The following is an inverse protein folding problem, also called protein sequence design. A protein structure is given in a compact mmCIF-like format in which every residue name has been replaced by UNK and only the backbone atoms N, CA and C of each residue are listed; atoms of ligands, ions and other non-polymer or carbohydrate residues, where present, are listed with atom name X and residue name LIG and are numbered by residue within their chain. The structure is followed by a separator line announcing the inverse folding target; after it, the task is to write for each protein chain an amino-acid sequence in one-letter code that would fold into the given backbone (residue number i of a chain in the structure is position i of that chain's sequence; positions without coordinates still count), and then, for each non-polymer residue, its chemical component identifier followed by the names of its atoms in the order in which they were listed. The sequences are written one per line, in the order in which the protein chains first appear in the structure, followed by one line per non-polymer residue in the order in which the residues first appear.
data_IF_989832205369
#
_entry.id   IF_989832205369
#
_cell.length_a   1.000
_cell.length_b   1.000
_cell.length_c   1.000
_cell.angle_alpha   90.00
_cell.angle_beta   90.00
_cell.angle_gamma   90.00
#
_symmetry.space_group_name_H-M   'P 1'
#
loop_
_entity.id
_entity.type
_entity.pdbx_description
1 polymer ?
#
# COMPACT_ATOMS: atom_id res chain seq x y z
N UNK A 1 -24.66 5.89 -18.49
CA UNK A 1 -24.45 6.91 -19.87
C UNK A 1 -23.51 7.72 -19.97
N UNK A 2 -22.33 6.75 -20.37
CA UNK A 2 -20.80 7.35 -21.45
C UNK A 2 -20.67 7.29 -22.59
N UNK A 3 -20.69 8.09 -23.44
CA UNK A 3 -20.47 7.69 -24.82
C UNK A 3 -18.94 7.67 -24.85
N UNK A 4 -18.60 6.80 -25.79
CA UNK A 4 -17.74 6.38 -26.00
C UNK A 4 -17.37 6.21 -27.45
N UNK A 5 -17.40 7.98 -28.25
CA UNK A 5 -16.96 7.95 -29.47
C UNK A 5 -15.88 7.90 -29.69
N UNK A 6 -15.44 6.67 -30.98
CA UNK A 6 -13.96 6.32 -31.19
C UNK A 6 -14.42 6.56 -32.81
N UNK A 7 -13.52 7.67 -33.12
CA UNK A 7 -13.22 8.36 -34.77
C UNK A 7 -11.83 7.34 -34.88
N UNK A 8 -12.73 6.75 -35.90
CA UNK A 8 -12.03 5.61 -37.10
C UNK A 8 -11.20 6.40 -38.01
N UNK A 9 -10.67 6.80 -38.39
CA UNK A 9 -9.75 7.53 -39.40
C UNK A 9 -9.61 6.58 -40.41
N UNK A 10 -10.02 6.50 -41.82
CA UNK A 10 -9.42 5.63 -42.78
C UNK A 10 -8.32 5.55 -43.32
N UNK A 11 -7.46 4.78 -43.23
CA UNK A 11 -6.11 4.44 -43.92
C UNK A 11 -6.04 4.69 -45.68
N UNK A 12 -6.94 5.01 -46.35
CA UNK A 12 -6.96 5.34 -47.42
C UNK A 12 -6.91 6.94 -47.66
N UNK A 13 -6.91 7.82 -46.23
CA UNK A 13 -5.99 9.37 -47.15
C UNK A 13 -4.71 9.24 -46.78
N UNK A 14 -3.88 8.40 -45.88
CA UNK A 14 -2.73 8.79 -45.89
C UNK A 14 -1.80 8.39 -47.41
N UNK A 15 -2.36 7.74 -47.62
CA UNK A 15 -1.77 7.24 -49.13
C UNK A 15 -1.49 8.24 -50.22
N UNK A 16 -2.49 9.08 -50.28
CA UNK A 16 -2.46 10.23 -51.07
C UNK A 16 -1.41 11.21 -50.92
N UNK A 17 -0.55 11.63 -49.82
CA UNK A 17 0.07 12.61 -50.01
C UNK A 17 1.53 12.29 -49.72
N UNK A 18 2.05 11.30 -50.52
CA UNK A 18 3.08 10.75 -50.50
C UNK A 18 3.16 10.69 -51.97
N UNK A 19 2.50 11.65 -52.93
CA UNK A 19 2.91 11.21 -54.54
C UNK A 19 3.21 12.70 -55.21
N UNK A 20 3.61 13.21 -54.40
CA UNK A 20 3.50 15.46 -55.04
C UNK A 20 5.25 14.94 -55.20
N UNK A 21 5.24 14.99 -56.13
CA UNK A 21 6.92 15.20 -56.84
C UNK A 21 8.10 16.16 -56.46
N UNK A 22 7.20 17.42 -56.01
CA UNK A 22 7.73 18.52 -55.73
C UNK A 22 9.09 18.37 -54.48
N UNK A 23 8.52 17.57 -53.05
CA UNK A 23 9.13 17.49 -52.36
C UNK A 23 11.00 16.23 -52.66
N UNK A 24 10.97 15.94 -53.78
CA UNK A 24 11.79 15.00 -54.08
C UNK A 24 13.00 16.09 -54.84
N UNK A 25 12.74 17.21 -55.05
CA UNK A 25 13.47 18.41 -55.83
C UNK A 25 14.27 18.89 -54.72
N UNK A 26 13.61 20.02 -53.62
CA UNK A 26 13.80 20.34 -52.54
C UNK A 26 14.95 19.58 -51.68
N UNK A 27 14.78 17.95 -51.71
CA UNK A 27 16.25 17.42 -50.72
C UNK A 27 17.55 17.19 -51.38
N UNK A 28 17.12 17.59 -52.88
CA UNK A 28 18.16 17.58 -53.87
C UNK A 28 18.91 19.00 -53.62
N UNK A 29 18.67 19.55 -53.65
CA UNK A 29 19.49 20.91 -53.80
C UNK A 29 19.53 20.97 -52.50
N UNK A 30 19.17 20.67 -51.21
CA UNK A 30 19.40 20.83 -49.98
C UNK A 30 20.53 19.77 -49.40
N UNK A 31 20.85 19.04 -50.27
CA UNK A 31 22.00 18.09 -50.22
C UNK A 31 23.14 18.67 -51.42
N UNK A 32 23.00 19.33 -51.98
CA UNK A 32 24.32 20.50 -52.43
C UNK A 32 24.97 21.58 -52.14
N UNK A 33 23.77 22.27 -51.36
CA UNK A 33 23.75 23.22 -50.49
C UNK A 33 24.99 22.58 -49.41
N UNK A 34 24.21 21.33 -48.88
CA UNK A 34 25.46 20.73 -47.51
C UNK A 34 26.83 20.11 -47.89
N UNK A 35 26.73 19.90 -49.43
CA UNK A 35 28.05 19.76 -50.19
C UNK A 35 29.07 20.76 -50.86
N UNK A 36 28.37 21.71 -50.41
CA UNK A 36 29.34 23.06 -50.91
C UNK A 36 29.76 24.02 -50.22
N UNK A 37 29.45 23.61 -48.02
CA UNK A 37 29.66 23.87 -47.35
C UNK A 37 31.01 23.21 -46.92
N UNK A 38 31.08 22.01 -47.33
CA UNK A 38 32.23 20.95 -47.01
C UNK A 38 33.62 21.24 -47.35
N UNK A 39 33.42 22.10 -48.14
CA UNK A 39 35.53 22.02 -49.31
C UNK A 39 35.48 23.67 -48.52
N UNK A 40 36.10 23.87 -47.19
CA UNK A 40 37.36 25.13 -47.62
C UNK A 40 38.37 24.04 -47.16
N UNK A 41 39.77 24.15 -47.79
CA UNK A 41 40.54 23.47 -47.43
C UNK A 41 41.38 24.82 -47.02
N UNK A 42 40.92 24.69 -45.04
CA UNK A 42 41.44 25.78 -44.90
C UNK A 42 43.57 24.63 -44.33
N UNK A 43 44.33 25.21 -45.22
CA UNK A 43 45.78 25.54 -44.91
C UNK A 43 46.17 25.73 -44.33
N UNK A 44 46.84 25.81 -43.30
CA UNK A 44 48.20 26.32 -42.12
C UNK A 44 46.61 26.27 -40.86
N UNK A 45 46.86 25.60 -39.46
CA UNK A 45 48.47 25.45 -39.24
C UNK A 45 48.49 24.72 -37.81
N UNK A 46 49.53 23.73 -38.07
CA UNK A 46 49.78 22.48 -36.99
C UNK A 46 50.02 23.28 -35.58
N UNK A 47 48.69 23.42 -35.07
CA UNK A 47 48.73 23.61 -33.50
C UNK A 47 47.03 23.49 -32.69
N UNK A 48 46.35 22.25 -32.85
CA UNK A 48 45.48 21.94 -32.25
C UNK A 48 46.00 22.29 -31.00
N UNK A 49 45.93 23.35 -30.25
CA UNK A 49 46.46 23.27 -29.08
C UNK A 49 44.68 22.61 -28.29
N UNK A 50 44.77 21.41 -28.32
CA UNK A 50 43.48 20.64 -26.93
C UNK A 50 43.01 21.64 -26.27
N UNK A 51 42.03 22.92 -26.47
CA UNK A 51 41.73 23.37 -25.39
C UNK A 51 41.21 22.21 -24.22
N UNK A 52 42.09 22.77 -23.13
CA UNK A 52 41.64 22.18 -22.14
C UNK A 52 40.23 22.09 -21.71
N UNK A 53 39.27 21.63 -21.43
CA UNK A 53 38.22 21.13 -20.67
C UNK A 53 37.89 22.39 -19.72
N UNK A 54 36.98 23.80 -19.95
CA UNK A 54 36.94 24.49 -19.81
C UNK A 54 36.64 24.59 -18.31
N UNK A 55 37.17 25.00 -16.94
CA UNK A 55 37.23 24.76 -16.04
C UNK A 55 35.75 24.88 -15.29
N UNK A 56 34.93 25.66 -15.83
CA UNK A 56 33.54 25.87 -15.75
C UNK A 56 32.62 24.71 -16.01
N UNK A 57 32.88 24.02 -17.19
CA UNK A 57 32.43 22.72 -17.41
C UNK A 57 32.45 21.76 -16.73
N UNK A 58 33.55 21.71 -15.95
CA UNK A 58 33.92 20.57 -14.49
C UNK A 58 33.21 20.84 -13.22
N UNK A 59 32.81 22.38 -13.46
CA UNK A 59 32.48 22.77 -11.97
C UNK A 59 30.87 22.67 -12.21
N UNK A 60 30.53 23.19 -13.70
CA UNK A 60 28.51 22.50 -14.23
C UNK A 60 28.36 21.54 -13.78
N UNK A 61 29.20 20.44 -14.33
CA UNK A 61 29.40 19.30 -14.25
C UNK A 61 29.26 18.42 -13.50
N UNK A 62 30.00 19.15 -12.01
CA UNK A 62 29.80 18.56 -10.70
C UNK A 62 28.79 19.23 -9.72
N UNK A 63 28.60 20.20 -9.93
CA UNK A 63 27.26 20.85 -9.34
C UNK A 63 25.89 20.08 -9.66
N UNK A 64 25.82 19.58 -10.67
CA UNK A 64 24.89 19.15 -11.59
C UNK A 64 25.07 17.53 -10.72
N UNK A 65 25.62 16.74 -10.91
CA UNK A 65 26.01 15.40 -9.85
C UNK A 65 25.37 15.95 -8.13
N UNK A 66 26.25 16.90 -7.86
CA UNK A 66 25.94 17.01 -6.85
C UNK A 66 24.22 17.02 -6.29
N UNK A 67 23.55 17.80 -7.41
CA UNK A 67 21.99 17.78 -7.04
C UNK A 67 21.50 16.42 -7.14
N UNK A 68 21.83 15.87 -8.13
CA UNK A 68 21.28 14.48 -8.43
C UNK A 68 21.67 13.65 -6.95
N UNK A 69 22.69 13.73 -6.38
CA UNK A 69 23.06 13.07 -5.30
C UNK A 69 22.37 13.48 -4.40
N UNK A 70 21.76 15.00 -3.99
CA UNK A 70 20.96 14.84 -2.84
C UNK A 70 19.84 14.56 -3.43
N UNK A 71 19.35 14.48 -4.63
CA UNK A 71 17.64 13.99 -5.15
C UNK A 71 17.76 12.87 -4.77
N UNK A 72 18.28 11.97 -5.05
CA UNK A 72 18.40 10.34 -4.98
C UNK A 72 18.17 10.27 -3.39
N UNK A 73 18.94 10.57 -2.73
CA UNK A 73 19.03 10.81 -1.02
C UNK A 73 17.74 11.36 -0.52
N UNK A 74 17.21 12.18 -1.34
CA UNK A 74 15.90 12.72 -0.42
C UNK A 74 14.55 11.57 -0.87
N UNK A 75 15.56 11.46 -2.46
CA UNK A 75 13.87 10.49 -2.72
C UNK A 75 13.94 8.75 -1.64
N UNK A 76 15.03 8.47 -2.30
CA UNK A 76 15.69 6.72 -0.86
C UNK A 76 14.81 7.14 0.47
N UNK A 77 15.20 8.43 1.26
CA UNK A 77 14.80 8.57 2.33
C UNK A 77 13.31 8.84 2.91
N UNK A 78 12.79 9.16 2.26
CA UNK A 78 11.28 9.50 1.87
C UNK A 78 10.61 8.14 1.72
N UNK A 79 10.80 7.90 0.65
CA UNK A 79 10.59 6.26 0.06
C UNK A 79 10.28 5.22 1.05
N UNK A 80 11.84 5.32 2.15
CA UNK A 80 11.61 4.64 3.03
C UNK A 80 10.53 4.69 4.67
N UNK A 81 10.27 6.10 5.06
CA UNK A 81 9.42 6.78 5.95
C UNK A 81 8.16 6.49 5.26
N UNK A 82 7.55 6.67 3.98
CA UNK A 82 6.97 6.32 3.70
C UNK A 82 6.51 4.94 3.72
N UNK A 83 6.93 3.70 3.08
CA UNK A 83 6.93 2.39 3.65
C UNK A 83 7.00 1.98 5.14
N UNK A 84 7.62 2.42 6.06
CA UNK A 84 7.13 2.31 7.52
C UNK A 84 5.66 2.73 7.74
N UNK A 85 5.70 4.03 7.39
CA UNK A 85 4.52 4.42 7.94
C UNK A 85 3.73 3.68 7.45
N UNK A 86 3.67 3.18 6.31
CA UNK A 86 1.82 1.92 6.04
C UNK A 86 2.13 0.71 6.35
N UNK A 87 3.10 0.34 7.18
CA UNK A 87 2.74 -0.65 7.99
C UNK A 87 2.39 -0.66 9.01
N UNK A 88 2.90 0.52 9.69
CA UNK A 88 2.36 1.01 11.20
C UNK A 88 0.79 1.54 10.93
N UNK A 89 0.24 2.36 10.00
CA UNK A 89 -0.84 2.55 9.70
C UNK A 89 -1.74 1.16 9.49
N UNK A 90 -0.99 0.12 8.65
CA UNK A 90 -2.13 -0.83 8.37
C UNK A 90 -2.36 -1.90 9.87
N UNK A 91 -0.82 -1.63 10.35
CA UNK A 91 -0.82 -2.90 12.19
C UNK A 91 -1.65 -1.99 12.54
N UNK A 92 -1.58 -0.68 12.82
CA UNK A 92 -2.92 0.10 13.96
C UNK A 92 -4.74 0.15 13.54
N UNK A 93 -4.77 -0.46 11.68
CA UNK A 93 -6.09 -0.48 11.42
C UNK A 93 -6.41 -1.86 11.69
N UNK A 94 -5.81 -2.61 11.39
CA UNK A 94 -6.03 -4.53 12.63
C UNK A 94 -6.21 -4.35 13.55
N UNK A 95 -5.08 -4.01 14.64
CA UNK A 95 -5.23 -3.76 16.18
C UNK A 95 -6.87 -3.24 16.53
N UNK A 96 -6.71 -1.80 15.80
CA UNK A 96 -8.29 -1.08 15.74
C UNK A 96 -9.79 -2.19 15.74
N UNK A 97 -9.73 -3.01 14.34
CA UNK A 97 -10.69 -3.71 14.01
C UNK A 97 -10.66 -5.38 15.10
N UNK A 98 -9.50 -5.34 15.39
CA UNK A 98 -9.77 -6.33 16.69
C UNK A 98 -9.91 -6.32 17.92
N UNK A 99 -9.75 -4.82 18.28
CA UNK A 99 -10.15 -4.42 19.29
C UNK A 99 -11.86 -4.19 19.07
N UNK A 100 -12.30 -3.55 17.90
CA UNK A 100 -14.10 -3.40 18.01
C UNK A 100 -14.86 -5.01 17.82
N UNK A 101 -13.84 -5.76 17.38
CA UNK A 101 -14.58 -7.02 17.16
C UNK A 101 -14.45 -7.72 18.46
N UNK A 102 -13.41 -7.51 19.37
CA UNK A 102 -13.48 -8.51 20.56
C UNK A 102 -14.87 -7.63 21.92
N UNK A 103 -14.63 -6.40 21.65
CA UNK A 103 -16.38 -5.82 22.46
C UNK A 103 -17.27 -5.72 21.75
N UNK A 104 -17.52 -6.28 20.48
CA UNK A 104 -18.60 -6.64 20.20
C UNK A 104 -19.12 -8.54 20.32
N UNK A 105 -17.97 -8.54 20.84
CA UNK A 105 -18.10 -9.91 21.05
C UNK A 105 -18.31 -10.72 22.70
N UNK A 106 -17.57 -9.22 23.46
CA UNK A 106 -17.87 -8.94 24.35
C UNK A 106 -19.47 -8.66 24.94
N UNK A 107 -19.79 -7.81 24.54
CA UNK A 107 -21.24 -7.00 24.53
C UNK A 107 -22.52 -8.44 24.66
N UNK A 108 -22.02 -8.91 23.15
CA UNK A 108 -23.08 -9.97 23.02
C UNK A 108 -23.09 -11.13 23.38
N UNK A 109 -21.80 -11.50 23.50
CA UNK A 109 -21.71 -12.41 24.70
C UNK A 109 -22.08 -12.33 26.64
N UNK A 110 -22.22 -11.41 26.72
CA UNK A 110 -22.81 -10.91 28.56
C UNK A 110 -24.06 -10.31 28.05
N UNK A 111 -24.93 -9.87 26.68
CA UNK A 111 -26.13 -9.89 26.51
C UNK A 111 -27.06 -11.28 26.21
N UNK A 112 -26.40 -12.30 25.45
CA UNK A 112 -26.72 -13.52 25.65
C UNK A 112 -26.64 -14.30 26.77
N UNK A 113 -25.63 -14.48 27.90
CA UNK A 113 -25.65 -14.69 29.06
C UNK A 113 -26.34 -14.65 30.21
N UNK A 114 -26.90 -13.33 30.18
CA UNK A 114 -28.14 -12.66 30.93
C UNK A 114 -29.38 -12.27 29.99
N UNK A 115 -29.75 -12.97 29.05
CA UNK A 115 -31.08 -13.13 28.63
C UNK A 115 -31.61 -14.19 29.18
N UNK A 116 -32.95 -14.35 29.00
CA UNK A 116 -33.74 -15.57 29.15
C UNK A 116 -33.11 -17.04 27.95
N UNK A 117 -33.53 -17.56 27.86
CA UNK A 117 -33.62 -18.93 27.15
C UNK A 117 -34.62 -18.39 25.59
N UNK A 118 -34.34 -18.90 24.51
CA UNK A 118 -34.78 -18.26 23.06
C UNK A 118 -34.41 -19.50 22.27
N UNK A 119 -35.62 -19.39 21.54
CA UNK A 119 -35.47 -20.51 20.66
C UNK A 119 -34.39 -20.51 19.75
N UNK A 120 -33.55 -19.23 19.10
CA UNK A 120 -32.62 -18.83 18.16
C UNK A 120 -31.17 -19.01 18.99
N UNK A 121 -31.00 -19.73 20.50
CA UNK A 121 -29.96 -19.88 21.17
C UNK A 121 -28.99 -20.56 20.33
N UNK A 122 -29.71 -21.42 19.53
CA UNK A 122 -28.20 -22.18 18.81
C UNK A 122 -27.76 -20.97 17.96
N UNK A 123 -28.79 -20.45 16.93
CA UNK A 123 -28.10 -19.39 15.97
C UNK A 123 -27.19 -18.57 16.84
N UNK A 124 -27.17 -18.06 17.63
CA UNK A 124 -26.50 -16.82 18.43
C UNK A 124 -25.17 -17.62 18.77
N UNK A 125 -24.98 -18.90 19.31
CA UNK A 125 -24.00 -19.16 19.71
C UNK A 125 -22.75 -19.87 18.26
N UNK A 126 -23.73 -20.03 17.17
CA UNK A 126 -22.96 -20.40 15.88
C UNK A 126 -22.67 -18.73 15.32
N UNK A 127 -23.36 -17.77 15.90
CA UNK A 127 -22.91 -16.42 15.50
C UNK A 127 -21.57 -15.74 16.14
N UNK A 128 -21.51 -16.36 17.50
CA UNK A 128 -20.22 -16.18 17.96
C UNK A 128 -19.00 -16.41 17.84
N UNK A 129 -19.61 -18.23 17.04
CA UNK A 129 -18.38 -19.11 16.31
C UNK A 129 -17.08 -18.10 15.18
N UNK A 130 -18.59 -17.62 14.15
CA UNK A 130 -17.70 -16.65 13.00
C UNK A 130 -17.33 -15.44 13.59
N UNK A 131 -18.05 -15.00 14.73
CA UNK A 131 -17.09 -13.60 15.44
C UNK A 131 -15.92 -14.15 15.85
N UNK A 132 -15.59 -15.40 16.56
CA UNK A 132 -14.65 -15.47 16.85
C UNK A 132 -13.25 -16.02 15.82
N UNK A 133 -13.93 -16.83 14.96
CA UNK A 133 -12.93 -17.11 13.46
C UNK A 133 -12.43 -16.01 12.77
N UNK A 134 -13.65 -14.54 12.54
CA UNK A 134 -12.65 -13.85 12.30
C UNK A 134 -12.05 -12.68 13.00
N UNK A 135 -12.26 -12.83 14.72
CA UNK A 135 -11.15 -12.23 15.55
C UNK A 135 -9.58 -12.88 15.43
N UNK A 136 -10.01 -14.40 15.25
CA UNK A 136 -8.77 -15.45 15.26
C UNK A 136 -7.99 -15.00 13.52
N UNK A 137 -8.37 -14.75 12.83
CA UNK A 137 -8.01 -14.16 11.13
C UNK A 137 -7.63 -12.67 11.30
N UNK A 138 -7.51 -12.18 12.27
CA UNK A 138 -7.45 -10.84 12.31
C UNK A 138 -6.11 -10.66 13.41
N UNK A 139 -6.55 -11.83 14.71
CA UNK A 139 -5.27 -12.03 15.13
C UNK A 139 -3.95 -12.55 14.32
N UNK A 140 -4.03 -13.09 13.68
CA UNK A 140 -3.05 -13.54 12.55
C UNK A 140 -2.70 -12.44 11.62
N UNK A 141 -3.22 -11.68 11.08
CA UNK A 141 -2.70 -10.61 10.18
C UNK A 141 -2.07 -9.47 11.17
N UNK A 142 -2.59 -9.41 12.31
CA UNK A 142 -1.24 -8.61 13.30
C UNK A 142 -0.15 -9.28 13.61
N UNK A 143 -0.04 -10.18 13.98
CA UNK A 143 1.11 -11.13 14.08
C UNK A 143 1.84 -11.10 12.60
N UNK A 144 1.22 -11.50 11.69
CA UNK A 144 2.15 -11.46 9.88
C UNK A 144 2.49 -10.00 9.83
N UNK A 145 1.78 -8.85 9.93
CA UNK A 145 2.20 -7.60 10.55
C UNK A 145 3.65 -6.88 10.52
N UNK A 146 3.49 -8.37 11.48
CA UNK A 146 5.31 -8.04 12.62
C UNK A 146 4.36 -7.42 13.99
N UNK A 147 3.09 -8.11 14.50
CA UNK A 147 2.58 -7.49 15.83
C UNK A 147 3.54 -8.81 16.88
N UNK A 148 2.29 -9.01 17.55
CA UNK A 148 2.61 -9.72 18.60
C UNK A 148 2.30 -11.23 18.51
N UNK A 149 2.80 -12.42 18.72
CA UNK A 149 2.66 -13.52 18.09
C UNK A 149 1.00 -13.70 18.57
N UNK A 150 0.31 -14.78 18.31
CA UNK A 150 -0.66 -15.24 18.42
C UNK A 150 -1.16 -16.05 19.60
N UNK A 151 -1.96 -15.29 20.02
CA UNK A 151 -2.15 -15.76 21.39
C UNK A 151 -3.07 -17.12 21.31
N UNK A 152 -2.84 -18.48 21.12
CA UNK A 152 -3.76 -19.22 21.16
C UNK A 152 -4.58 -19.70 22.41
N UNK A 153 -4.05 -19.66 23.67
CA UNK A 153 -4.32 -19.87 24.74
C UNK A 153 -5.84 -19.40 25.27
N UNK A 154 -5.51 -17.77 24.74
CA UNK A 154 -6.20 -16.93 25.04
C UNK A 154 -7.21 -16.83 24.56
N UNK A 155 -7.32 -17.29 23.41
CA UNK A 155 -8.49 -16.94 22.04
C UNK A 155 -8.94 -18.56 22.31
N UNK A 156 -8.64 -19.68 22.30
CA UNK A 156 -9.04 -20.52 22.90
C UNK A 156 -10.02 -20.35 24.52
N UNK A 157 -9.76 -19.71 25.30
CA UNK A 157 -10.73 -19.79 26.54
C UNK A 157 -11.79 -18.60 26.21
N UNK A 158 -11.74 -17.24 25.45
CA UNK A 158 -12.56 -16.85 24.94
C UNK A 158 -13.64 -17.53 24.09
N UNK A 159 -13.64 -18.39 23.41
CA UNK A 159 -14.02 -19.32 22.76
C UNK A 159 -15.15 -20.16 23.59
N UNK A 160 -14.03 -20.76 24.40
CA UNK A 160 -14.92 -21.95 25.99
C UNK A 160 -16.16 -20.71 26.46
N UNK A 161 -15.36 -19.71 26.90
CA UNK A 161 -16.52 -18.94 27.70
C UNK A 161 -17.69 -18.44 27.15
N UNK A 162 -17.64 -18.21 25.76
CA UNK A 162 -18.59 -17.70 24.68
C UNK A 162 -19.45 -19.10 24.53
N UNK A 163 -18.81 -20.06 24.45
CA UNK A 163 -19.79 -20.92 23.37
C UNK A 163 -20.29 -21.90 24.75
N UNK A 164 -19.94 -22.18 25.49
CA UNK A 164 -20.11 -23.22 26.41
C UNK A 164 -21.51 -23.64 26.90
N UNK A 165 -22.16 -24.21 26.75
CA UNK A 165 -23.53 -24.28 26.64
C UNK A 165 -24.05 -25.25 28.30
N UNK A 166 -23.03 -25.62 29.25
CA UNK A 166 -23.05 -25.86 30.31
C UNK A 166 -24.09 -25.45 31.44
N UNK A 167 -23.82 -24.18 31.14
CA UNK A 167 -25.15 -23.16 32.52
C UNK A 167 -26.53 -23.07 32.22
N UNK A 168 -27.02 -23.23 33.27
CA UNK A 168 -28.54 -22.51 32.91
C UNK A 168 -28.34 -21.01 33.11
N UNK A 169 -28.66 -21.01 31.97
CA UNK A 169 -29.20 -18.82 31.45
C UNK A 169 -30.70 -18.71 32.40
N UNK A 170 -31.29 -17.24 32.61
CA UNK A 170 -29.74 -16.46 32.79
C UNK A 170 -29.07 -16.30 33.89
N UNK A 171 -27.89 -15.84 33.47
CA UNK A 171 -26.58 -15.96 34.33
C UNK A 171 -26.90 -14.38 35.26
N UNK A 172 -26.80 -14.58 36.31
CA UNK A 172 -26.26 -13.42 37.69
C UNK A 172 -25.24 -12.26 36.46
N UNK A 173 -25.32 -10.93 36.88
CA UNK A 173 -24.63 -10.18 35.90
C UNK A 173 -22.94 -10.33 36.95
N UNK A 174 -22.48 -10.74 38.05
CA UNK A 174 -21.66 -11.02 38.74
C UNK A 174 -21.39 -12.66 38.57
N UNK A 175 -21.55 -13.58 37.67
CA UNK A 175 -21.07 -14.51 37.80
C UNK A 175 -19.93 -14.98 37.31
N UNK A 176 -19.10 -15.68 37.46
CA UNK A 176 -17.81 -15.90 37.53
C UNK A 176 -17.69 -16.08 36.06
N UNK A 177 -18.12 -16.89 35.65
CA UNK A 177 -18.08 -16.65 33.79
C UNK A 177 -18.18 -15.02 33.27
N UNK A 178 -19.16 -14.44 33.55
CA UNK A 178 -18.77 -12.77 32.70
C UNK A 178 -17.45 -12.03 33.44
N UNK A 179 -17.18 -12.25 34.76
CA UNK A 179 -15.86 -11.68 34.97
C UNK A 179 -14.54 -12.24 34.32
N UNK A 180 -14.59 -13.34 34.36
CA UNK A 180 -13.37 -14.46 33.53
C UNK A 180 -13.49 -13.92 32.26
N UNK A 181 -15.06 -13.80 31.42
CA UNK A 181 -14.85 -13.10 29.93
C UNK A 181 -14.47 -11.82 29.77
N UNK A 182 -14.50 -10.91 31.03
CA UNK A 182 -14.21 -9.15 30.87
C UNK A 182 -12.91 -9.58 31.18
N UNK A 183 -12.10 -10.15 31.81
CA UNK A 183 -11.37 -10.49 32.07
C UNK A 183 -10.52 -10.94 30.94
N UNK A 184 -10.26 -11.87 30.30
CA UNK A 184 -9.99 -11.83 29.28
C UNK A 184 -10.29 -11.27 28.25
N UNK A 185 -11.08 -10.63 27.80
CA UNK A 185 -11.06 -9.47 26.71
C UNK A 185 -9.93 -8.01 27.16
N UNK A 186 -10.49 -7.99 28.54
CA UNK A 186 -9.35 -6.83 28.96
C UNK A 186 -7.77 -6.81 28.88
N UNK A 187 -7.38 -8.44 28.97
CA UNK A 187 -6.22 -9.15 28.49
C UNK A 187 -5.97 -9.43 27.23
N UNK A 188 -6.64 -9.73 26.52
CA UNK A 188 -6.41 -9.61 24.88
C UNK A 188 -6.23 -7.98 24.35
N UNK A 189 -7.07 -6.93 25.06
CA UNK A 189 -7.31 -5.53 24.50
C UNK A 189 -5.72 -4.93 24.48
N UNK A 190 -5.14 -5.25 26.01
CA UNK A 190 -4.16 -5.10 26.24
C UNK A 190 -2.71 -5.67 26.02
N UNK A 191 -2.99 -6.84 25.18
CA UNK A 191 -1.88 -7.22 24.37
C UNK A 191 -1.87 -6.61 23.14
N UNK A 192 -2.84 -6.21 22.47
CA UNK A 192 -2.83 -5.31 21.32
C UNK A 192 -2.65 -4.38 21.33
N UNK A 193 -1.45 -3.81 20.93
CA UNK A 193 -1.45 -2.49 21.22
C UNK A 193 -1.35 -1.72 20.20
N UNK A 194 -1.57 -0.16 19.86
CA UNK A 194 -1.08 0.00 18.68
C UNK A 194 0.66 0.67 18.72
N UNK A 195 0.97 0.37 17.32
CA UNK A 195 2.22 0.79 17.15
C UNK A 195 2.49 2.55 17.61
N UNK A 196 3.62 2.84 18.04
CA UNK A 196 3.51 4.46 18.14
C UNK A 196 4.34 4.90 16.62
N UNK A 197 4.05 6.56 16.02
CA UNK A 197 4.80 7.04 15.46
C UNK A 197 6.12 7.21 16.10
N UNK A 198 7.19 6.66 15.44
CA UNK A 198 8.46 7.00 16.12
C UNK A 198 9.35 7.47 14.60
#
# INVERSE_FOLDING_TARGET
MENNNKYHVPEAQQKALESSPDQNALTAQKKQELKAIAVQPTANDDNVEEQPLSTAQYITWGMLCLGWCIALFLYKRNKSNTRSQRVIDRHNTYVKEFKDLLFDIESAAIDYWTSAEDENDQVKVLGFQRKIKELTTKSKEISDSGGIAYPSEKLKKLRKYVTLDNDQRPLKANSSRIDELRDIVSELSQLYERKSDI
#
